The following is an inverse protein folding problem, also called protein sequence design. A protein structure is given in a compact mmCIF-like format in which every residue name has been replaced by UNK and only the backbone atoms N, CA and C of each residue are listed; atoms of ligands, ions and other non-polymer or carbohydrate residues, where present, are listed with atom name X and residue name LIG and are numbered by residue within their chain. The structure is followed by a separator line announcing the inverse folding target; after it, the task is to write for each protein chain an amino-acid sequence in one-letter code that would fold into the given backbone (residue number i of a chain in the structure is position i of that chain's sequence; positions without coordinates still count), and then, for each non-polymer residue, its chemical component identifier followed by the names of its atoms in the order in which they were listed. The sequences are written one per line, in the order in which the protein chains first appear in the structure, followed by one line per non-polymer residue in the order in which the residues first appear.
data_IF_167013010600
#
_entry.id   IF_167013010600
#
_cell.length_a   1.000
_cell.length_b   1.000
_cell.length_c   1.000
_cell.angle_alpha   90.00
_cell.angle_beta   90.00
_cell.angle_gamma   90.00
#
_symmetry.space_group_name_H-M   'P 1'
#
loop_
_entity.id
_entity.type
_entity.pdbx_description
1 polymer ?
#
# COMPACT_ATOMS: atom_id res chain seq x y z
N UNK A 1 -11.57 -2.55 10.39
CA UNK A 1 -11.97 -1.26 9.41
C UNK A 1 -11.74 -1.40 8.17
N UNK A 2 -12.74 -1.56 7.32
CA UNK A 2 -12.34 -1.54 5.99
C UNK A 2 -12.26 -0.13 4.98
N UNK A 3 -11.67 0.23 4.82
CA UNK A 3 -12.03 1.67 3.79
C UNK A 3 -12.74 1.37 2.26
N UNK A 4 -12.40 -0.03 2.01
CA UNK A 4 -12.96 0.09 0.60
C UNK A 4 -14.00 -1.18 1.24
N UNK A 5 -15.04 -1.44 0.81
CA UNK A 5 -15.79 -2.59 0.88
C UNK A 5 -15.69 -3.84 -0.19
N UNK A 6 -14.59 -4.37 -0.38
CA UNK A 6 -13.90 -5.37 -0.90
C UNK A 6 -12.76 -6.03 0.13
N UNK A 7 -12.52 -7.22 -0.09
CA UNK A 7 -11.43 -8.08 0.17
C UNK A 7 -10.49 -7.56 1.34
N UNK A 8 -10.34 -8.51 2.62
CA UNK A 8 -9.40 -8.19 3.59
C UNK A 8 -8.42 -8.06 3.04
N UNK A 9 -7.33 -7.25 2.94
CA UNK A 9 -5.71 -7.36 2.79
C UNK A 9 -4.71 -7.48 3.57
N UNK A 10 -3.22 -8.22 3.53
CA UNK A 10 -2.36 -8.31 4.13
C UNK A 10 -1.54 -8.27 3.15
N UNK A 11 -0.95 -6.49 3.57
CA UNK A 11 0.46 -6.01 3.02
C UNK A 11 1.61 -6.27 3.51
N UNK A 12 2.84 -7.26 3.10
CA UNK A 12 3.73 -7.69 3.53
C UNK A 12 4.87 -7.12 2.54
N UNK A 13 6.28 -6.77 3.52
CA UNK A 13 7.30 -6.20 3.20
C UNK A 13 8.38 -7.36 3.42
N UNK A 14 8.93 -8.21 2.56
CA UNK A 14 9.36 -9.23 2.66
C UNK A 14 10.88 -8.81 2.69
N UNK A 15 11.65 -7.94 2.32
CA UNK A 15 12.84 -7.39 2.46
C UNK A 15 12.83 -5.92 2.42
N UNK A 16 13.60 -4.81 3.00
CA UNK A 16 14.08 -3.58 2.92
C UNK A 16 15.40 -3.56 1.72
N UNK A 17 15.78 -4.68 1.08
CA UNK A 17 16.63 -4.35 0.02
C UNK A 17 15.83 -3.62 -1.23
N UNK A 18 16.71 -2.29 -1.54
CA UNK A 18 15.92 -1.50 -2.71
C UNK A 18 17.30 -1.46 -4.24
N UNK A 19 17.27 -1.86 -5.09
CA UNK A 19 18.51 -1.53 -6.03
C UNK A 19 18.02 0.56 -6.77
N UNK A 20 17.00 1.07 -5.92
CA UNK A 20 16.68 2.57 -5.65
C UNK A 20 16.98 2.94 -4.32
N UNK A 21 17.04 4.15 -4.40
CA UNK A 21 17.19 5.31 -3.32
C UNK A 21 15.92 6.43 -3.36
N UNK A 22 14.86 6.21 -3.87
CA UNK A 22 13.60 7.11 -4.00
C UNK A 22 13.61 8.35 -2.99
N UNK A 23 13.44 9.59 -3.18
CA UNK A 23 13.41 10.42 -2.67
C UNK A 23 12.30 10.60 -1.54
N UNK A 24 11.03 9.78 -2.14
CA UNK A 24 9.97 9.51 -1.43
C UNK A 24 9.67 8.23 -0.59
N UNK A 25 11.04 7.88 -0.53
CA UNK A 25 10.64 6.32 -0.07
C UNK A 25 10.21 6.20 1.27
N UNK A 26 8.95 5.62 1.93
CA UNK A 26 8.37 5.74 2.91
C UNK A 26 8.65 4.75 3.99
N UNK A 27 9.96 3.63 3.21
CA UNK A 27 10.03 2.43 3.94
C UNK A 27 12.52 2.67 4.89
N UNK A 28 12.65 3.53 3.91
CA UNK A 28 13.80 4.08 3.64
C UNK A 28 14.70 3.03 3.33
N UNK A 29 14.06 2.44 2.09
CA UNK A 29 13.86 0.92 1.35
C UNK A 29 15.64 1.41 0.56
N UNK A 30 16.59 0.82 0.06
CA UNK A 30 18.04 0.91 -0.16
C UNK A 30 19.20 -0.51 -0.53
N UNK A 31 19.72 -0.23 -1.45
CA UNK A 31 20.82 -0.91 -1.65
C UNK A 31 21.72 -1.45 -0.17
N UNK A 32 21.91 -0.81 0.74
CA UNK A 32 22.37 -1.07 1.72
C UNK A 32 21.62 -1.79 3.26
N UNK A 33 20.39 -1.62 2.84
CA UNK A 33 19.49 -2.42 3.68
C UNK A 33 19.19 -4.04 3.96
N UNK A 34 19.26 -5.02 4.89
CA UNK A 34 19.85 -5.81 5.10
C UNK A 34 18.31 -6.92 5.47
N UNK A 35 17.61 -6.03 6.02
CA UNK A 35 16.24 -6.83 6.98
C UNK A 35 15.41 -7.23 5.90
N UNK A 36 15.31 -8.55 6.53
CA UNK A 36 14.18 -9.54 5.48
C UNK A 36 13.58 -11.11 6.51
N UNK A 37 12.52 -11.25 5.67
CA UNK A 37 11.58 -12.08 6.42
C UNK A 37 11.81 -12.76 5.69
N UNK A 38 12.14 -14.23 6.57
CA UNK A 38 12.80 -15.55 6.38
C UNK A 38 11.55 -16.48 5.80
N UNK A 39 11.55 -16.85 4.50
CA UNK A 39 10.94 -17.45 4.34
C UNK A 39 9.45 -18.86 4.61
N UNK A 40 9.86 -19.55 5.55
CA UNK A 40 9.34 -20.20 6.40
C UNK A 40 8.14 -19.29 7.26
N UNK A 41 8.47 -17.86 8.13
CA UNK A 41 7.52 -16.69 8.51
C UNK A 41 6.76 -16.80 7.73
N UNK A 42 6.90 -16.57 6.37
CA UNK A 42 6.12 -15.93 5.68
C UNK A 42 5.05 -16.86 4.88
N UNK A 43 5.17 -18.37 5.00
CA UNK A 43 4.62 -19.69 4.57
C UNK A 43 4.00 -19.60 5.52
N UNK A 44 3.89 -19.72 6.71
CA UNK A 44 2.94 -19.61 8.47
C UNK A 44 2.23 -18.05 8.05
N UNK A 45 2.62 -17.36 7.71
CA UNK A 45 1.71 -15.46 7.99
C UNK A 45 0.91 -16.39 6.52
N UNK A 46 0.84 -16.46 5.95
CA UNK A 46 -0.42 -16.57 4.42
C UNK A 46 -1.05 -17.71 4.42
N UNK A 47 -0.99 -18.72 5.45
CA UNK A 47 -1.67 -19.89 6.01
C UNK A 47 -2.44 -19.13 6.66
N UNK A 48 -1.97 -18.44 8.27
CA UNK A 48 -2.59 -18.02 9.20
C UNK A 48 -3.81 -16.49 8.61
N UNK A 49 -2.97 -16.56 7.45
CA UNK A 49 -3.92 -14.66 7.18
C UNK A 49 -5.20 -15.18 6.66
N UNK A 50 -4.65 -16.32 5.46
CA UNK A 50 -6.24 -16.89 5.40
C UNK A 50 -6.94 -17.82 5.99
N UNK A 51 -6.69 -18.03 7.09
CA UNK A 51 -7.69 -18.69 7.80
C UNK A 51 -8.11 -18.01 8.58
N UNK A 52 -7.61 -16.42 8.63
CA UNK A 52 -8.40 -15.30 9.90
C UNK A 52 -9.34 -14.24 8.86
N UNK A 53 -9.47 -14.79 7.46
CA UNK A 53 -10.37 -13.98 6.68
C UNK A 53 -9.43 -12.91 5.61
N UNK A 54 -8.37 -13.29 5.08
CA UNK A 54 -7.66 -12.51 4.06
C UNK A 54 -7.77 -12.98 2.93
N UNK A 55 -7.88 -12.53 1.76
CA UNK A 55 -8.43 -12.73 0.85
C UNK A 55 -7.34 -12.28 -0.42
N UNK A 56 -6.13 -11.04 -0.03
CA UNK A 56 -5.44 -10.71 -1.09
C UNK A 56 -4.15 -10.46 -0.54
N UNK A 57 -2.77 -10.84 -0.89
CA UNK A 57 -1.74 -10.38 -0.52
C UNK A 57 -1.14 -9.34 -1.30
N UNK A 58 -0.66 -8.07 -1.03
CA UNK A 58 0.19 -7.35 -1.29
C UNK A 58 1.62 -7.39 -1.07
N UNK A 59 2.16 -7.57 -1.89
CA UNK A 59 3.37 -7.68 -1.83
C UNK A 59 4.20 -6.44 -2.09
N UNK A 60 5.13 -5.62 -1.33
CA UNK A 60 5.64 -4.58 -1.32
C UNK A 60 7.33 -5.03 -1.12
N UNK A 61 7.87 -3.34 -0.31
CA UNK A 61 8.58 -3.05 0.63
C UNK A 61 10.24 -2.31 0.10
N UNK A 62 10.89 -3.24 -0.05
CA UNK A 62 12.22 -2.83 -0.53
C UNK A 62 11.96 -2.85 -2.09
N UNK A 63 12.92 -3.46 -3.04
CA UNK A 63 12.24 -4.09 -4.45
C UNK A 63 11.42 -5.69 -4.44
N UNK A 64 10.38 -6.16 -4.29
CA UNK A 64 10.73 -7.16 -4.24
C UNK A 64 11.26 -8.42 -5.39
N UNK A 65 11.45 -7.98 -6.56
CA UNK A 65 12.33 -8.84 -7.22
C UNK A 65 13.69 -9.06 -6.73
N UNK A 66 14.40 -8.61 -5.72
CA UNK A 66 15.51 -8.12 -5.02
C UNK A 66 15.37 -9.87 -3.86
N UNK A 67 14.51 -9.66 -3.41
CA UNK A 67 13.92 -10.86 -2.32
C UNK A 67 13.72 -12.65 -3.39
N UNK A 68 14.94 -13.31 -2.61
CA UNK A 68 15.55 -14.37 -3.19
C UNK A 68 14.23 -15.36 -3.60
N UNK A 69 13.84 -15.53 -2.46
CA UNK A 69 12.47 -16.61 -2.29
C UNK A 69 10.94 -15.99 -2.76
N UNK A 70 11.31 -14.88 -3.27
CA UNK A 70 9.22 -14.35 -3.99
C UNK A 70 8.64 -15.37 -4.63
N UNK A 71 9.47 -16.19 -5.75
CA UNK A 71 8.10 -17.10 -5.87
C UNK A 71 7.88 -18.17 -5.21
N UNK A 72 8.73 -19.10 -4.38
CA UNK A 72 8.16 -19.78 -3.18
C UNK A 72 7.53 -18.80 -2.62
N UNK A 73 7.30 -17.72 -1.72
CA UNK A 73 6.37 -16.69 -1.21
C UNK A 73 5.02 -17.07 -1.64
N UNK A 74 4.78 -16.28 -3.00
CA UNK A 74 3.69 -16.30 -4.10
C UNK A 74 3.06 -17.48 -4.34
N UNK A 75 3.67 -18.81 -4.33
CA UNK A 75 3.42 -19.90 -4.80
C UNK A 75 2.14 -20.60 -3.39
N UNK A 76 2.90 -20.39 -2.03
CA UNK A 76 2.63 -20.41 -0.78
C UNK A 76 1.47 -19.54 -0.59
N UNK A 77 0.98 -18.56 -0.97
CA UNK A 77 0.04 -17.55 -0.88
C UNK A 77 -1.04 -17.98 -1.78
N UNK A 78 -0.65 -18.36 -2.61
CA UNK A 78 -1.48 -19.36 -3.79
C UNK A 78 -2.00 -20.15 -3.61
N UNK A 79 -1.27 -21.51 -2.91
CA UNK A 79 -1.90 -22.61 -2.48
C UNK A 79 -2.86 -22.27 -0.96
N UNK A 80 -2.56 -21.20 -0.64
CA UNK A 80 -3.56 -21.24 0.47
C UNK A 80 -4.91 -20.14 0.07
N UNK A 81 -5.04 -19.98 -1.51
CA UNK A 81 -6.76 -19.60 -1.90
C UNK A 81 -6.05 -17.69 -1.85
N UNK A 82 -4.90 -17.33 -1.38
CA UNK A 82 -5.20 -15.50 -1.67
C UNK A 82 -5.11 -15.12 -3.22
N UNK A 83 -5.44 -14.10 -3.43
CA UNK A 83 -5.23 -12.97 -4.40
C UNK A 83 -3.57 -12.45 -4.39
N UNK A 84 -2.54 -12.99 -5.50
CA UNK A 84 -1.27 -11.95 -4.94
C UNK A 84 -1.10 -11.11 -5.87
N UNK A 85 -0.70 -9.59 -5.62
CA UNK A 85 -0.39 -8.77 -6.13
C UNK A 85 1.07 -8.37 -5.39
N UNK A 86 1.79 -7.75 -6.76
CA UNK A 86 3.06 -7.23 -6.75
C UNK A 86 3.31 -5.69 -6.81
N UNK A 87 4.14 -5.13 -6.16
CA UNK A 87 4.14 -3.59 -6.26
C UNK A 87 5.68 -3.50 -6.73
N UNK A 88 6.44 -3.08 -7.69
CA UNK A 88 7.60 -2.87 -7.99
C UNK A 88 8.01 -1.53 -8.65
N UNK A 89 9.65 -0.99 -8.82
CA UNK A 89 9.88 -0.10 -9.53
C UNK A 89 10.04 -0.48 -11.26
N UNK A 90 9.75 -2.12 -11.18
CA UNK A 90 10.00 -2.47 -12.72
C UNK A 90 11.09 -2.04 -13.51
N UNK A 91 12.42 -1.65 -13.02
CA UNK A 91 13.57 -1.74 -13.35
C UNK A 91 14.55 -3.04 -13.37
N UNK A 92 14.09 -3.93 -12.76
CA UNK A 92 14.91 -5.33 -12.57
C UNK A 92 13.72 -6.14 -13.61
N UNK A 93 12.61 -5.94 -13.71
CA UNK A 93 11.29 -6.76 -14.51
C UNK A 93 11.72 -7.43 -15.55
N UNK A 94 11.83 -8.75 -15.83
CA UNK A 94 12.96 -9.26 -17.21
C UNK A 94 11.80 -10.67 -17.16
N UNK A 95 11.64 -11.47 -18.96
CA UNK A 95 11.32 -12.65 -18.58
C UNK A 95 11.90 -13.41 -18.00
N UNK A 96 13.05 -13.67 -18.11
CA UNK A 96 13.69 -14.59 -16.50
C UNK A 96 13.18 -14.10 -15.14
N UNK A 97 12.55 -13.26 -15.23
CA UNK A 97 12.02 -12.93 -13.11
C UNK A 97 10.62 -13.26 -13.58
N UNK A 98 9.91 -13.18 -14.43
CA UNK A 98 8.24 -13.14 -14.42
C UNK A 98 7.87 -14.51 -15.00
N UNK A 99 8.92 -15.74 -15.03
CA UNK A 99 8.59 -16.57 -15.65
C UNK A 99 8.13 -17.48 -14.51
N UNK A 100 9.07 -17.60 -13.26
CA UNK A 100 8.68 -18.04 -11.79
C UNK A 100 7.80 -17.82 -11.27
N UNK A 101 6.91 -16.66 -11.79
CA UNK A 101 5.35 -16.11 -10.94
C UNK A 101 4.43 -16.32 -11.45
N UNK A 102 4.95 -16.95 -13.13
CA UNK A 102 3.56 -16.96 -14.20
C UNK A 102 2.47 -18.25 -13.16
N UNK A 103 1.26 -18.08 -13.31
CA UNK A 103 0.10 -18.97 -12.45
C UNK A 103 0.42 -18.39 -10.91
N UNK A 104 0.92 -17.87 -10.70
CA UNK A 104 0.69 -17.36 -8.73
C UNK A 104 1.28 -15.68 -8.75
N UNK A 105 0.90 -14.84 -9.52
CA UNK A 105 1.09 -13.21 -9.69
C UNK A 105 -0.42 -13.06 -10.75
N UNK A 106 -1.30 -12.70 -9.57
CA UNK A 106 -2.71 -11.98 -10.64
C UNK A 106 -2.74 -10.54 -10.63
N UNK A 107 -1.76 -9.88 -10.20
CA UNK A 107 -1.77 -8.09 -10.78
C UNK A 107 -0.07 -7.70 -10.51
N UNK A 108 0.61 -7.43 -10.94
CA UNK A 108 2.04 -6.70 -11.35
C UNK A 108 1.86 -4.89 -10.85
N UNK A 109 2.10 -4.47 -10.37
CA UNK A 109 1.51 -2.74 -10.08
C UNK A 109 3.03 -2.31 -10.47
N UNK A 110 3.42 -1.32 -11.20
CA UNK A 110 4.89 -1.07 -11.82
C UNK A 110 4.44 0.85 -11.41
N UNK A 111 5.79 1.06 -10.51
CA UNK A 111 5.59 2.42 -10.08
C UNK A 111 5.83 3.78 -11.41
N UNK A 112 5.37 4.64 -10.86
CA UNK A 112 5.00 5.68 -11.90
C UNK A 112 4.71 6.95 -11.38
N UNK A 113 5.62 7.94 -11.33
CA UNK A 113 5.54 9.28 -10.70
C UNK A 113 5.63 10.31 -11.28
N UNK A 114 5.17 10.16 -12.91
CA UNK A 114 5.12 11.52 -13.60
C UNK A 114 5.90 11.12 -14.99
N UNK A 115 5.89 11.75 -16.16
CA UNK A 115 6.60 12.02 -17.34
C UNK A 115 8.16 11.70 -16.95
N UNK A 116 9.15 11.46 -17.69
CA UNK A 116 10.41 11.06 -17.53
C UNK A 116 11.09 11.91 -16.16
N UNK A 117 11.37 13.34 -16.37
CA UNK A 117 12.05 13.95 -15.47
C UNK A 117 11.36 14.02 -14.33
N UNK A 118 10.42 13.77 -13.69
CA UNK A 118 9.65 13.90 -12.79
C UNK A 118 9.88 12.31 -12.02
N UNK A 119 9.75 11.06 -13.04
CA UNK A 119 9.32 10.29 -12.15
C UNK A 119 11.60 9.91 -11.56
N UNK A 120 12.05 10.32 -12.63
CA UNK A 120 13.61 10.14 -12.83
C UNK A 120 14.23 11.04 -11.46
N UNK A 121 13.57 11.99 -10.93
CA UNK A 121 13.93 12.86 -9.84
C UNK A 121 13.43 12.27 -9.13
N UNK A 122 11.79 12.07 -8.30
CA UNK A 122 11.40 10.74 -7.28
C UNK A 122 12.53 9.61 -7.09
N UNK A 123 12.71 9.08 -8.26
CA UNK A 123 13.65 7.70 -7.76
C UNK A 123 14.77 7.56 -8.06
N UNK A 124 15.30 9.13 -7.62
CA UNK A 124 16.85 9.74 -7.48
C UNK A 124 17.65 8.66 -8.25
N UNK A 125 17.14 8.68 -9.54
CA UNK A 125 18.05 7.69 -10.78
C UNK A 125 17.23 8.10 -12.11
N UNK A 126 18.47 9.21 -13.01
CA UNK A 126 18.73 8.97 -14.18
C UNK A 126 18.49 7.73 -14.78
N UNK A 127 17.40 7.99 -16.28
CA UNK A 127 16.75 6.51 -16.82
C UNK A 127 15.86 5.69 -16.04
N UNK A 128 15.67 5.92 -14.69
CA UNK A 128 14.58 4.86 -14.28
C UNK A 128 13.28 5.15 -14.91
N UNK A 129 12.72 5.91 -15.11
CA UNK A 129 11.74 5.72 -16.48
C UNK A 129 12.24 4.81 -17.64
N UNK A 130 12.80 4.96 -18.09
CA UNK A 130 13.17 3.91 -19.56
C UNK A 130 13.43 3.03 -19.33
N UNK A 131 13.70 2.27 -17.80
CA UNK A 131 14.67 1.44 -17.76
C UNK A 131 12.78 0.67 -17.33
N UNK A 132 11.79 0.90 -16.72
CA UNK A 132 10.49 0.70 -16.61
C UNK A 132 10.02 0.38 -17.46
N UNK A 133 9.89 1.17 -18.54
CA UNK A 133 9.13 1.60 -19.97
C UNK A 133 9.15 0.58 -20.62
N UNK A 134 10.63 0.17 -21.02
CA UNK A 134 11.22 -0.81 -21.49
C UNK A 134 10.85 -2.00 -21.07
N UNK A 135 10.58 -2.31 -20.10
CA UNK A 135 10.25 -3.78 -19.82
C UNK A 135 8.70 -4.13 -19.98
N UNK A 136 7.60 -2.96 -20.08
CA UNK A 136 6.38 -3.18 -20.09
C UNK A 136 6.18 -4.70 -21.32
N UNK A 137 6.94 -4.36 -22.42
CA UNK A 137 6.47 -5.31 -23.74
C UNK A 137 6.62 -6.95 -22.69
N UNK A 138 7.46 -6.81 -21.88
CA UNK A 138 7.85 -8.05 -21.22
C UNK A 138 6.88 -8.84 -20.37
N UNK A 139 6.14 -7.27 -19.65
CA UNK A 139 4.86 -7.91 -18.56
C UNK A 139 3.66 -8.25 -19.69
N UNK A 140 3.17 -7.78 -20.87
CA UNK A 140 2.69 -8.49 -21.93
C UNK A 140 3.07 -9.59 -22.00
N UNK A 141 4.09 -9.73 -22.53
CA UNK A 141 4.22 -11.07 -23.48
C UNK A 141 4.37 -12.53 -22.36
N UNK A 142 4.23 -12.16 -20.87
CA UNK A 142 4.70 -12.87 -19.65
C UNK A 142 2.78 -13.01 -19.36
N UNK A 143 1.75 -12.46 -20.10
CA UNK A 143 0.85 -12.36 -20.10
C UNK A 143 0.12 -11.99 -18.10
N UNK A 144 0.83 -11.32 -17.63
CA UNK A 144 0.66 -11.06 -16.52
C UNK A 144 -0.09 -9.93 -16.63
N UNK A 145 -1.76 -9.23 -15.77
CA UNK A 145 -2.11 -8.31 -15.76
C UNK A 145 -1.54 -7.27 -15.05
N UNK A 146 -1.35 -6.34 -15.04
CA UNK A 146 -0.54 -5.45 -14.43
C UNK A 146 -1.58 -3.78 -14.53
N UNK A 147 -0.90 -3.40 -13.98
CA UNK A 147 -1.07 -1.81 -13.58
C UNK A 147 -0.13 -0.71 -13.27
N UNK A 148 -0.57 0.50 -12.91
CA UNK A 148 0.60 1.84 -12.38
C UNK A 148 -0.15 1.97 -10.89
N UNK A 149 0.76 2.13 -10.11
CA UNK A 149 0.97 3.11 -8.86
C UNK A 149 1.61 4.16 -9.39
N UNK A 150 0.78 5.81 -8.90
CA UNK A 150 1.08 6.62 -9.17
C UNK A 150 1.05 7.87 -8.14
N UNK A 151 2.40 7.95 -7.55
CA UNK A 151 2.57 8.72 -6.09
C UNK A 151 2.45 10.36 -6.31
N UNK A 152 1.32 10.33 -5.74
CA UNK A 152 0.23 11.71 -6.07
C UNK A 152 1.29 12.83 -5.32
N UNK A 153 1.78 13.84 -5.57
CA UNK A 153 2.25 15.35 -5.19
C UNK A 153 1.90 16.70 -5.41
N UNK A 154 1.72 17.34 -4.37
CA UNK A 154 1.49 18.90 -5.15
C UNK A 154 2.05 18.92 -6.42
N UNK A 155 3.06 18.71 -6.93
CA UNK A 155 3.88 18.87 -8.17
C UNK A 155 3.23 18.15 -9.12
N UNK A 156 2.90 17.31 -9.20
CA UNK A 156 2.90 16.49 -10.42
C UNK A 156 0.81 16.07 -10.42
N UNK A 157 -0.40 16.90 -9.61
CA UNK A 157 -1.51 16.73 -9.73
C UNK A 157 -1.88 16.36 -11.07
N UNK A 158 -1.27 17.96 -11.45
CA UNK A 158 -1.91 17.94 -13.15
C UNK A 158 -1.39 17.15 -14.27
N UNK A 159 -0.57 15.73 -13.61
CA UNK A 159 0.06 15.27 -14.63
C UNK A 159 -1.51 13.42 -14.67
N UNK A 160 -2.38 13.72 -13.83
CA UNK A 160 -2.60 12.30 -13.60
C UNK A 160 -3.51 12.13 -15.01
N UNK A 161 -3.87 13.14 -16.04
CA UNK A 161 -4.57 12.59 -17.16
C UNK A 161 -3.48 11.98 -18.10
N UNK A 162 -2.09 12.93 -17.80
CA UNK A 162 -1.35 11.84 -19.14
C UNK A 162 -0.89 10.47 -18.33
N UNK A 163 -1.15 10.60 -16.99
CA UNK A 163 -0.61 8.48 -16.35
C UNK A 163 -2.13 7.98 -16.91
N UNK A 164 -3.01 8.62 -16.76
CA UNK A 164 -4.21 7.68 -17.14
C UNK A 164 -4.15 7.29 -18.99
N UNK A 165 -3.38 8.23 -19.70
CA UNK A 165 -3.57 7.85 -21.09
C UNK A 165 -1.95 7.17 -21.10
N UNK A 166 -1.14 7.43 -20.42
CA UNK A 166 -0.05 6.31 -20.71
C UNK A 166 -0.37 4.67 -20.17
N UNK A 167 -0.87 4.84 -18.75
CA UNK A 167 -1.27 3.51 -18.71
C UNK A 167 -2.19 2.80 -19.54
N UNK A 168 -3.51 3.33 -20.56
CA UNK A 168 -4.07 3.13 -21.40
C UNK A 168 -2.92 2.35 -22.33
N UNK A 169 -2.96 3.44 -22.71
CA UNK A 169 -1.85 3.21 -24.11
C UNK A 169 -0.95 1.50 -23.63
N UNK A 170 -0.14 2.06 -22.60
CA UNK A 170 0.53 0.74 -22.29
C UNK A 170 -0.06 -0.46 -22.08
N UNK A 171 -1.55 -0.94 -21.77
CA UNK A 171 -1.93 -2.10 -21.98
C UNK A 171 -3.03 -2.12 -20.42
N UNK A 172 -2.63 -1.26 -19.67
CA UNK A 172 -2.57 -1.64 -18.21
C UNK A 172 -3.91 -1.56 -17.78
N UNK A 173 -4.24 -2.16 -16.64
CA UNK A 173 -5.73 -2.54 -16.00
C UNK A 173 -6.35 -1.85 -14.84
N UNK A 174 -5.19 -1.29 -14.17
CA UNK A 174 -5.05 -0.69 -13.28
C UNK A 174 -3.96 1.15 -13.13
N UNK A 175 -4.34 1.87 -12.83
CA UNK A 175 -4.17 3.13 -12.35
C UNK A 175 -4.70 3.55 -10.96
N UNK A 176 -3.43 3.38 -10.18
CA UNK A 176 -3.63 3.22 -8.49
C UNK A 176 -2.82 4.84 -8.42
N UNK A 177 -3.67 5.78 -7.19
CA UNK A 177 -3.31 7.14 -7.39
C UNK A 177 -3.44 7.07 -5.74
N UNK A 178 -1.72 6.85 -5.12
CA UNK A 178 -1.74 7.23 -3.87
C UNK A 178 -0.71 8.31 -3.66
N UNK A 179 -1.25 9.15 -2.42
CA UNK A 179 -0.41 10.53 -2.15
C UNK A 179 0.52 10.16 -1.87
N UNK A 180 1.47 10.63 -1.66
CA UNK A 180 2.85 10.92 -0.86
C UNK A 180 2.77 10.87 0.45
N UNK A 181 3.29 10.20 1.25
CA UNK A 181 3.16 9.67 2.56
C UNK A 181 4.77 10.36 3.27
N UNK A 182 4.63 11.72 4.24
CA UNK A 182 5.44 11.87 4.60
C UNK A 182 6.56 11.43 5.36
N UNK A 183 7.02 10.21 5.13
CA UNK A 183 7.60 9.28 6.52
C UNK A 183 8.74 8.93 5.80
N UNK A 184 9.77 7.81 6.34
CA UNK A 184 11.23 7.35 5.60
C UNK A 184 11.60 8.71 5.42
N UNK A 185 12.19 8.58 4.24
CA UNK A 185 13.00 9.70 2.92
C UNK A 185 11.76 10.52 2.85
N UNK A 186 10.86 10.22 2.66
CA UNK A 186 9.34 11.21 2.02
C UNK A 186 9.67 12.54 2.84
N UNK A 187 10.24 11.92 4.43
CA UNK A 187 9.50 13.22 5.19
C UNK A 187 10.45 14.92 4.70
N UNK A 188 11.41 14.39 4.09
CA UNK A 188 12.17 15.89 3.06
C UNK A 188 11.17 16.58 2.45
N UNK A 189 10.13 15.83 1.79
CA UNK A 189 9.37 16.54 0.81
C UNK A 189 8.22 16.76 1.73
N UNK A 190 8.03 16.76 2.59
CA UNK A 190 6.70 16.84 3.90
C UNK A 190 5.55 18.06 3.21
N UNK A 191 6.55 19.34 2.34
CA UNK A 191 5.55 20.19 1.82
C UNK A 191 5.65 19.50 0.34
N UNK A 192 5.15 18.76 -0.53
CA UNK A 192 4.95 17.99 -1.74
C UNK A 192 3.81 17.10 -1.45
N UNK A 193 3.61 16.77 -0.34
CA UNK A 193 2.10 16.07 0.49
C UNK A 193 0.78 16.95 -0.30
N UNK A 194 -0.12 16.40 -0.65
CA UNK A 194 -0.74 17.16 -1.91
C UNK A 194 -1.80 17.59 -0.27
N UNK A 195 -2.42 18.95 -0.27
CA UNK A 195 -3.22 19.41 0.72
C UNK A 195 -4.78 18.82 0.20
N UNK A 196 -5.99 19.31 0.94
CA UNK A 196 -6.88 19.83 0.47
C UNK A 196 -7.24 19.87 -0.82
N UNK A 197 -6.71 20.97 -1.50
CA UNK A 197 -6.74 21.58 -2.81
C UNK A 197 -6.56 20.67 -3.80
N UNK A 198 -5.24 20.27 -3.68
CA UNK A 198 -4.99 18.79 -4.89
C UNK A 198 -5.70 17.83 -4.66
N UNK A 199 -5.83 17.04 -3.27
CA UNK A 199 -6.66 16.31 -3.37
C UNK A 199 -8.18 16.32 -3.49
N UNK A 200 -8.75 17.42 -3.56
CA UNK A 200 -10.01 17.52 -4.22
C UNK A 200 -9.86 17.55 -5.59
N UNK A 201 -8.76 18.52 -6.54
CA UNK A 201 -8.62 18.37 -7.70
C UNK A 201 -8.50 16.85 -8.15
N UNK A 202 -7.53 16.25 -7.35
CA UNK A 202 -7.24 14.43 -7.54
C UNK A 202 -8.62 13.69 -7.56
N UNK A 203 -9.41 13.86 -6.48
CA UNK A 203 -10.60 13.51 -6.93
C UNK A 203 -11.46 13.52 -7.81
N UNK A 204 -12.15 14.78 -8.32
CA UNK A 204 -12.83 14.81 -9.31
C UNK A 204 -12.30 14.96 -11.23
N UNK A 205 -10.59 14.84 -10.60
CA UNK A 205 -10.26 14.34 -12.28
C UNK A 205 -10.40 12.89 -12.81
N UNK A 206 -9.49 11.92 -11.12
CA UNK A 206 -10.07 10.41 -11.07
C UNK A 206 -11.58 10.57 -11.70
N UNK A 207 -12.56 11.35 -11.21
CA UNK A 207 -13.62 11.04 -11.56
C UNK A 207 -14.22 11.20 -13.20
N UNK A 208 -13.83 12.26 -13.87
CA UNK A 208 -13.75 12.26 -14.61
C UNK A 208 -13.01 11.36 -15.61
N UNK A 209 -11.69 11.15 -15.43
CA UNK A 209 -11.05 9.77 -15.89
C UNK A 209 -11.48 8.64 -16.12
N UNK A 210 -12.38 8.24 -15.09
CA UNK A 210 -13.25 7.20 -15.00
C UNK A 210 -14.32 7.04 -15.99
N UNK A 211 -14.69 8.11 -16.47
CA UNK A 211 -15.77 8.02 -17.54
C UNK A 211 -15.17 8.40 -18.73
N UNK A 212 -13.96 8.83 -19.21
CA UNK A 212 -13.19 8.54 -20.32
C UNK A 212 -12.54 7.05 -20.52
N UNK A 213 -11.87 6.21 -19.49
CA UNK A 213 -11.20 5.13 -19.97
C UNK A 213 -11.63 3.90 -19.12
N UNK A 214 -12.70 4.27 -18.53
CA UNK A 214 -13.47 2.88 -17.30
C UNK A 214 -13.92 1.81 -18.38
N UNK A 215 -14.00 1.53 -19.22
CA UNK A 215 -14.10 0.20 -19.74
C UNK A 215 -12.83 -0.31 -20.11
N UNK A 216 -11.62 0.33 -20.00
CA UNK A 216 -10.47 -0.34 -19.98
C UNK A 216 -9.78 -0.07 -18.96
N UNK A 217 -9.75 0.77 -18.49
CA UNK A 217 -8.27 1.33 -17.03
C UNK A 217 -10.06 1.31 -15.97
N UNK A 218 -8.98 0.84 -14.73
CA UNK A 218 -9.59 0.93 -13.67
C UNK A 218 -8.98 1.85 -12.50
N UNK A 219 -9.91 2.32 -12.19
CA UNK A 219 -8.91 3.94 -10.89
C UNK A 219 -9.21 3.33 -9.84
N UNK A 220 -8.22 3.91 -8.83
CA UNK A 220 -8.10 3.70 -7.45
C UNK A 220 -7.21 4.95 -7.46
N UNK A 221 -8.05 5.55 -6.38
CA UNK A 221 -7.88 6.51 -5.18
C UNK A 221 -7.50 6.80 -3.78
N UNK A 222 -6.65 6.33 -3.74
CA UNK A 222 -6.23 6.53 -1.50
C UNK A 222 -6.34 7.54 -0.92
N UNK A 223 -7.45 8.29 -1.98
CA UNK A 223 -7.69 9.27 -0.81
C UNK A 223 -9.26 9.52 -0.42
N UNK A 224 -9.90 9.58 0.63
CA UNK A 224 -11.34 9.57 1.18
C UNK A 224 -11.98 11.01 1.04
N UNK A 225 -13.33 11.46 0.50
CA UNK A 225 -14.24 12.49 0.87
C UNK A 225 -14.31 12.41 2.58
N UNK A 226 -13.78 13.39 3.99
CA UNK A 226 -13.89 13.34 5.25
C UNK A 226 -15.13 13.12 5.40
N UNK A 227 -16.63 13.81 4.84
CA UNK A 227 -17.75 12.97 5.37
C UNK A 227 -17.88 11.55 5.21
N UNK A 228 -17.43 10.77 4.41
CA UNK A 228 -17.42 9.06 4.15
C UNK A 228 -16.85 8.59 5.13
N UNK A 229 -15.69 9.30 5.33
CA UNK A 229 -14.50 9.15 6.37
C UNK A 229 -15.08 8.80 7.85
N UNK A 230 -15.49 9.75 8.00
CA UNK A 230 -16.32 10.70 9.08
C UNK A 230 -17.35 9.53 9.97
N UNK A 231 -18.47 9.53 8.84
CA UNK A 231 -18.99 8.26 8.86
C UNK A 231 -19.37 7.01 9.40
N UNK A 232 -17.97 6.31 8.89
CA UNK A 232 -17.32 4.94 8.73
C UNK A 232 -16.68 4.87 10.10
N UNK A 233 -15.75 6.43 10.32
CA UNK A 233 -15.33 6.12 11.44
C UNK A 233 -15.89 5.87 13.08
N UNK A 234 -17.15 6.81 13.05
CA UNK A 234 -17.96 7.08 14.24
C UNK A 234 -18.61 5.41 14.86
N UNK A 235 -18.75 4.64 13.44
CA UNK A 235 -19.51 3.36 14.15
C UNK A 235 -18.60 2.59 13.49
N UNK A 236 -17.67 2.16 14.38
CA UNK A 236 -17.14 0.85 14.30
C UNK A 236 -17.65 -0.16 14.06
N UNK A 237 -17.93 -1.37 13.28
CA UNK A 237 -18.83 -2.22 12.83
C UNK A 237 -18.68 -3.23 14.29
N UNK A 238 -19.80 -3.43 14.54
CA UNK A 238 -20.22 -4.71 15.92
C UNK A 238 -20.12 -5.87 15.89
N UNK A 239 -19.96 -5.79 14.57
CA UNK A 239 -20.23 -7.26 13.94
C UNK A 239 -18.88 -8.14 14.09
N UNK A 240 -18.69 -8.35 15.53
CA UNK A 240 -16.78 -9.45 14.91
C UNK A 240 -17.24 -10.31 15.48
N UNK A 241 -17.13 -11.61 14.10
CA UNK A 241 -17.19 -12.70 14.49
C UNK A 241 -16.03 -13.61 14.09
N UNK A 242 -14.66 -12.31 14.74
CA UNK A 242 -13.43 -13.05 15.54
C UNK A 242 -12.93 -13.41 13.78
N UNK A 243 -13.25 -13.02 12.34
CA UNK A 243 -12.35 -12.43 11.53
C UNK A 243 -11.38 -11.10 11.78
N UNK A 244 -10.14 -11.30 11.75
CA UNK A 244 -9.30 -10.52 11.55
C UNK A 244 -9.14 -9.43 10.84
N UNK A 245 -9.63 -9.93 9.14
CA UNK A 245 -9.94 -9.28 8.74
C UNK A 245 -10.98 -8.55 8.52
N UNK A 246 -11.99 -8.59 8.95
CA UNK A 246 -13.13 -7.83 9.16
C UNK A 246 -12.75 -6.33 10.01
N UNK A 247 -11.69 -6.69 11.06
CA UNK A 247 -11.39 -5.94 11.94
C UNK A 247 -10.35 -4.71 11.35
N UNK A 248 -9.51 -5.77 10.61
CA UNK A 248 -8.34 -4.88 10.28
C UNK A 248 -7.26 -5.30 8.78
N UNK A 249 -8.32 -4.28 8.12
CA UNK A 249 -7.48 -4.18 6.69
C UNK A 249 -7.12 -2.84 6.03
N UNK A 250 -6.11 -2.51 5.32
CA UNK A 250 -4.64 -3.38 5.75
C UNK A 250 -4.51 -3.92 6.79
N UNK A 251 -3.81 -4.94 7.22
CA UNK A 251 -2.67 -5.99 7.89
C UNK A 251 -1.34 -5.61 7.63
N UNK A 252 -0.32 -4.73 7.95
CA UNK A 252 1.03 -4.65 7.24
C UNK A 252 1.53 -5.51 7.98
N UNK A 253 2.97 -5.87 7.20
CA UNK A 253 3.61 -6.80 7.92
C UNK A 253 5.14 -6.38 7.58
N UNK A 254 6.06 -5.71 8.37
CA UNK A 254 7.35 -5.35 8.20
C UNK A 254 8.39 -5.90 8.31
N UNK A 255 9.86 -5.69 7.58
CA UNK A 255 10.77 -6.61 7.26
C UNK A 255 11.57 -7.04 8.34
N UNK A 256 11.42 -5.89 9.72
CA UNK A 256 11.81 -6.85 10.65
C UNK A 256 10.77 -7.75 11.63
N UNK A 257 9.35 -7.97 10.71
CA UNK A 257 8.90 -8.66 11.18
C UNK A 257 7.49 -8.46 11.99
N UNK A 258 7.42 -7.04 12.47
CA UNK A 258 6.08 -6.68 13.17
C UNK A 258 5.04 -6.55 11.75
N UNK A 259 3.91 -6.93 12.83
CA UNK A 259 2.20 -6.55 12.37
C UNK A 259 1.76 -5.50 12.75
N UNK A 260 1.33 -4.29 12.18
CA UNK A 260 0.79 -2.75 12.21
C UNK A 260 -0.51 -2.95 11.56
N UNK A 261 -1.39 -2.13 12.11
CA UNK A 261 -2.31 -1.06 11.26
C UNK A 261 -2.20 -0.70 10.51
N UNK A 262 -2.72 -1.15 9.20
CA UNK A 262 -2.95 0.09 8.04
C UNK A 262 -1.77 0.30 7.14
N UNK A 263 -1.03 0.67 7.79
CA UNK A 263 0.17 1.16 6.62
C UNK A 263 1.75 1.04 7.79
N UNK A 264 2.70 1.21 6.27
CA UNK A 264 4.00 1.22 7.42
C UNK A 264 4.31 1.65 8.04
N UNK A 265 5.17 1.70 9.14
CA UNK A 265 5.72 2.77 10.18
C UNK A 265 4.22 3.40 11.07
N UNK A 266 3.35 2.25 10.91
CA UNK A 266 2.00 2.74 12.10
C UNK A 266 2.52 2.20 13.65
N UNK A 267 2.58 3.57 14.36
CA UNK A 267 2.87 2.98 16.07
C UNK A 267 3.04 2.15 16.53
N UNK A 268 3.92 1.79 17.07
CA UNK A 268 4.21 0.52 17.50
C UNK A 268 3.40 0.41 18.95
N UNK A 269 2.70 1.30 19.77
CA UNK A 269 1.97 0.94 20.63
C UNK A 269 0.71 0.11 20.16
N UNK A 270 0.27 0.23 18.62
CA UNK A 270 -1.08 -0.03 18.23
C UNK A 270 -0.72 -1.52 17.75
N UNK A 271 0.86 -2.03 17.15
CA UNK A 271 0.89 -3.47 16.72
C UNK A 271 0.67 -4.45 17.31
N UNK A 272 0.01 -5.08 16.52
CA UNK A 272 -0.20 -6.46 16.75
C UNK A 272 1.17 -7.34 17.62
N UNK A 273 2.12 -7.19 17.45
CA UNK A 273 3.30 -8.10 17.51
C UNK A 273 4.01 -8.54 16.74
N UNK A 274 5.10 -8.99 16.72
CA UNK A 274 6.25 -9.98 15.99
C UNK A 274 6.24 -10.88 15.40
N UNK A 275 6.17 -11.18 14.17
CA UNK A 275 6.08 -13.08 13.54
C UNK A 275 7.66 -13.86 13.62
N UNK A 276 8.37 -12.82 14.40
CA UNK A 276 9.51 -13.56 14.73
C UNK A 276 9.67 -14.34 16.44
N UNK A 277 7.94 -13.64 16.90
CA UNK A 277 7.89 -14.26 18.50
C UNK A 277 6.64 -15.00 18.33
N UNK A 278 6.17 -14.70 18.04
CA UNK A 278 4.18 -15.38 18.33
C UNK A 278 3.96 -15.98 16.33
N UNK A 279 2.68 -16.52 16.39
CA UNK A 279 1.80 -16.53 15.27
C UNK A 279 1.21 -15.54 15.13
N UNK A 280 0.26 -15.40 13.94
CA UNK A 280 -0.50 -14.21 13.94
C UNK A 280 -1.92 -14.46 14.61
N UNK A 281 -2.49 -16.06 15.10
CA UNK A 281 -3.50 -16.01 15.37
C UNK A 281 -3.39 -15.74 17.07
N UNK A 282 -2.21 -15.89 17.34
CA UNK A 282 -2.15 -15.26 18.91
C UNK A 282 -2.11 -14.19 18.77
N UNK A 283 -0.63 -13.45 18.10
CA UNK A 283 -0.88 -11.72 18.07
C UNK A 283 -2.47 -11.08 17.66
N UNK A 284 -3.07 -11.63 16.85
CA UNK A 284 -4.29 -10.85 16.88
C UNK A 284 -5.36 -11.33 18.06
N UNK A 285 -5.56 -12.67 18.90
CA UNK A 285 -6.33 -12.60 19.75
C UNK A 285 -5.59 -11.62 20.92
N UNK A 286 -4.43 -11.36 21.30
CA UNK A 286 -4.07 -10.44 22.11
C UNK A 286 -3.85 -9.39 21.77
N UNK A 287 -4.44 -8.74 21.02
CA UNK A 287 -4.13 -7.58 20.12
C UNK A 287 -5.80 -6.78 20.25
N UNK A 288 -6.83 -8.26 19.53
CA UNK A 288 -8.08 -7.24 20.04
C UNK A 288 -8.65 -7.49 21.35
N UNK A 289 -8.09 -8.21 22.35
CA UNK A 289 -8.76 -8.13 23.80
C UNK A 289 -7.69 -6.79 24.24
N UNK A 290 -6.50 -6.17 23.90
CA UNK A 290 -5.99 -4.93 24.82
C UNK A 290 -5.79 -4.17 23.81
N UNK A 291 -5.45 -4.15 22.52
CA UNK A 291 -5.26 -2.58 22.20
C UNK A 291 -6.05 -2.08 21.18
N UNK A 292 -7.37 -3.34 20.46
CA UNK A 292 -8.17 -2.63 19.66
C UNK A 292 -9.13 -1.61 20.05
N UNK A 293 -9.58 -1.26 21.66
CA UNK A 293 -10.41 -0.82 21.93
C UNK A 293 -9.70 0.66 22.13
N UNK A 294 -8.58 0.72 22.39
CA UNK A 294 -7.75 2.26 22.47
C UNK A 294 -7.68 2.45 20.97
N UNK A 295 -7.42 2.12 19.92
CA UNK A 295 -7.68 2.02 18.21
C UNK A 295 -8.81 2.59 17.95
N UNK A 296 -9.87 2.15 18.24
CA UNK A 296 -11.12 2.76 18.30
C UNK A 296 -11.56 3.84 18.94
N UNK A 297 -10.83 3.83 19.55
CA UNK A 297 -11.02 5.72 19.98
C UNK A 297 -10.03 6.52 19.72
N UNK A 298 -8.99 5.86 18.82
CA UNK A 298 -8.39 6.83 18.15
C UNK A 298 -9.10 6.93 16.89
N UNK A 299 -9.84 5.97 16.45
CA UNK A 299 -10.44 6.25 15.14
C UNK A 299 -11.78 7.15 15.33
N UNK A 300 -12.40 6.76 16.35
CA UNK A 300 -13.75 8.04 16.64
C UNK A 300 -13.35 9.24 16.95
N UNK A 301 -11.97 9.51 17.69
CA UNK A 301 -11.58 10.78 17.73
C UNK A 301 -11.52 11.19 16.15
N UNK A 302 -10.75 10.84 15.09
CA UNK A 302 -10.70 11.14 14.09
C UNK A 302 -11.93 11.49 13.59
N UNK A 303 -12.55 10.47 13.45
CA UNK A 303 -14.11 10.60 12.41
C UNK A 303 -15.36 11.72 13.19
N UNK A 304 -14.68 12.15 14.12
CA UNK A 304 -15.42 13.33 15.28
C UNK A 304 -14.58 14.85 14.47
N UNK A 305 -13.36 14.73 14.42
CA UNK A 305 -12.68 16.04 13.55
C UNK A 305 -12.88 16.41 12.50
N UNK A 306 -13.11 15.06 11.60
CA UNK A 306 -13.48 14.87 10.34
C UNK A 306 -14.89 15.21 9.59
N UNK A 307 -15.76 15.12 10.77
CA UNK A 307 -16.80 16.07 10.75
C UNK A 307 -17.19 17.24 11.48
N UNK A 308 -16.45 17.83 11.74
CA UNK A 308 -16.38 19.55 12.43
C UNK A 308 -16.59 20.71 10.88
N UNK A 309 -17.28 21.89 11.35
CA UNK A 309 -16.79 22.93 10.15
C UNK A 309 -15.50 22.85 10.08
N UNK A 310 -15.34 23.13 8.75
CA UNK A 310 -13.80 23.97 8.30
C UNK A 310 -12.99 22.64 7.90
N UNK A 311 -13.13 21.01 8.33
CA UNK A 311 -12.22 19.80 7.93
C UNK A 311 -11.84 20.09 7.06
N UNK A 312 -11.31 19.29 6.14
CA UNK A 312 -10.68 19.18 4.54
C UNK A 312 -11.83 18.00 4.17
N UNK A 313 -11.75 18.87 2.65
CA UNK A 313 -13.31 18.29 2.06
C UNK A 313 -12.78 16.47 1.39
N UNK A 314 -11.08 16.40 1.41
CA UNK A 314 -10.77 15.14 0.99
C UNK A 314 -9.38 15.01 1.73
N UNK A 315 -9.17 13.79 2.58
CA UNK A 315 -8.25 13.45 3.22
C UNK A 315 -7.42 11.55 2.69
N UNK A 316 -6.00 11.85 3.39
CA UNK A 316 -5.34 9.89 3.56
C UNK A 316 -5.85 10.01 4.44
N UNK A 317 -6.48 9.08 4.95
CA UNK A 317 -7.71 8.23 5.84
C UNK A 317 -6.44 7.29 6.91
N UNK A 318 -5.83 7.53 6.36
CA UNK A 318 -4.56 5.69 6.97
C UNK A 318 -3.42 7.12 7.48
N UNK A 319 -3.33 7.84 6.86
CA UNK A 319 -2.11 8.90 7.42
C UNK A 319 -2.83 9.64 8.62
N UNK A 320 -4.19 10.10 8.55
CA UNK A 320 -4.97 10.57 9.78
C UNK A 320 -4.71 9.97 10.95
N UNK A 321 -4.97 8.76 10.70
CA UNK A 321 -5.28 7.34 11.97
C UNK A 321 -3.78 7.45 12.54
N UNK A 322 -2.70 7.34 11.55
CA UNK A 322 -1.39 7.19 12.14
C UNK A 322 -0.66 8.73 13.10
N UNK A 323 -1.03 9.75 12.49
CA UNK A 323 -1.05 10.82 13.20
C UNK A 323 -1.77 11.19 14.47
N UNK A 324 -2.67 10.67 14.86
CA UNK A 324 -3.51 10.75 15.64
C UNK A 324 -3.13 9.12 16.73
N UNK A 325 -2.65 8.52 16.09
CA UNK A 325 -2.51 7.19 17.20
C UNK A 325 -0.89 7.14 17.48
N UNK A 326 -0.09 8.25 16.96
CA UNK A 326 1.13 9.19 17.22
C UNK A 326 1.08 9.74 18.34
N UNK A 327 0.07 10.92 18.21
CA UNK A 327 -0.53 12.13 19.61
C UNK A 327 -1.07 11.05 20.25
N UNK A 328 -1.88 10.21 20.43
CA UNK A 328 -2.10 9.15 21.76
C UNK A 328 -1.09 8.70 22.16
N UNK A 329 -0.08 7.78 21.57
CA UNK A 329 1.28 7.14 22.39
C UNK A 329 1.86 8.21 22.78
N UNK A 330 2.06 9.28 22.49
CA UNK A 330 3.14 10.40 23.27
C UNK A 330 2.20 10.97 24.21
N UNK A 331 1.23 11.14 24.63
CA UNK A 331 0.57 12.01 25.21
C UNK A 331 0.54 11.20 26.81
N UNK A 332 0.79 9.85 27.01
CA UNK A 332 1.53 9.22 28.28
C UNK A 332 2.63 9.46 28.85
N UNK A 333 3.66 10.15 28.63
CA UNK A 333 4.30 10.56 29.80
C UNK A 333 4.79 11.45 30.83
#
# INVERSE_FOLDING_TARGET
MRFTGARGVVQVHPTRRCNLTCAHCYSDSGPKAADELPLPVLGDLVADAAALGYEVLAVSGGEPFMYPHLPGFLRQAKAAGLQCLLTSNGTLVSPRRLEPLAGCLDLLVLSLDGPRPEHDRMRARDGAYDAMARRIGAVRQAGIPFGFLFTLTQHNVHQLAWAAEFAAASGASLLQVHPLEASGRGRSLHRAVPDATEGSYALLEVARLRRAFGATLRFQLDLAPSAALAAFLREPTADDDGELARVLSPLVVEPDGWCVPWQYGFPRAFALGSLRQDRLPQLAKSWMAGVLPALHDVARAVGRQLGEPGAPVVVNGYERLAWAALAAAGGGG
#
